data_IF_998349095373
#
_entry.id   IF_998349095373
#
_cell.length_a   1.000
_cell.length_b   1.000
_cell.length_c   1.000
_cell.angle_alpha   90.00
_cell.angle_beta   90.00
_cell.angle_gamma   90.00
#
_symmetry.space_group_name_H-M   'P 1'
#
loop_
_entity.id
_entity.type
_entity.pdbx_description
1 polymer ?
#
# COMPACT_ATOMS: atom_id res chain seq x y z
N UNK A 1 -5.64 -10.26 4.77
CA UNK A 1 -6.04 -10.43 5.69
C UNK A 1 -5.80 -12.02 6.38
N UNK A 2 -6.47 -12.57 5.96
CA UNK A 2 -6.75 -14.11 6.51
C UNK A 2 -5.25 -15.01 6.56
N UNK A 3 -3.93 -14.99 6.16
CA UNK A 3 -3.11 -15.76 6.21
C UNK A 3 -2.18 -14.83 7.07
N UNK A 4 -2.24 -13.43 6.62
CA UNK A 4 -0.93 -12.54 7.56
C UNK A 4 -1.87 -12.58 9.25
N UNK A 5 -2.96 -12.62 9.22
CA UNK A 5 -3.70 -12.85 10.67
C UNK A 5 -2.88 -14.03 11.72
N UNK A 6 -3.28 -15.35 10.56
CA UNK A 6 -2.51 -16.87 11.23
C UNK A 6 -1.17 -16.40 11.09
N UNK A 7 -0.34 -16.04 10.35
CA UNK A 7 1.35 -16.07 10.84
C UNK A 7 1.29 -14.81 12.05
N UNK A 8 0.41 -13.69 12.34
CA UNK A 8 1.08 -13.35 13.00
C UNK A 8 0.34 -13.58 14.27
N UNK A 9 -0.47 -14.06 14.41
CA UNK A 9 -0.98 -14.92 15.96
C UNK A 9 0.09 -16.01 15.87
N UNK A 10 0.32 -17.12 15.27
CA UNK A 10 1.45 -17.56 14.96
C UNK A 10 3.03 -17.18 15.64
N UNK A 11 3.41 -16.06 15.64
CA UNK A 11 4.39 -15.65 15.52
C UNK A 11 4.07 -15.17 17.04
N UNK A 12 3.21 -14.02 17.93
CA UNK A 12 3.04 -14.05 18.87
C UNK A 12 2.57 -15.09 19.91
N UNK A 13 2.00 -16.43 19.31
CA UNK A 13 1.75 -17.31 20.38
C UNK A 13 2.64 -18.06 20.13
N UNK A 14 4.18 -18.13 19.41
CA UNK A 14 5.28 -19.15 19.30
C UNK A 14 6.08 -19.94 20.86
N UNK A 15 5.82 -18.99 21.84
CA UNK A 15 6.18 -19.30 23.18
C UNK A 15 5.31 -20.16 23.61
N UNK A 16 4.43 -20.08 23.60
CA UNK A 16 2.99 -21.04 24.19
C UNK A 16 3.15 -22.56 23.58
N UNK A 17 3.26 -22.70 22.35
CA UNK A 17 3.38 -23.61 21.47
C UNK A 17 4.48 -24.17 21.41
N UNK A 18 5.80 -23.51 22.17
CA UNK A 18 6.97 -24.16 22.00
C UNK A 18 7.86 -24.19 21.23
N UNK A 19 7.96 -23.32 20.29
CA UNK A 19 8.22 -23.42 18.98
C UNK A 19 9.45 -21.71 19.36
N UNK A 20 10.36 -22.09 18.59
CA UNK A 20 10.90 -20.66 18.52
C UNK A 20 10.62 -19.26 17.64
N UNK A 21 11.10 -18.51 17.75
CA UNK A 21 10.65 -17.40 17.17
C UNK A 21 10.72 -17.78 15.61
N UNK A 22 12.12 -18.04 15.32
CA UNK A 22 12.59 -18.27 13.91
C UNK A 22 11.84 -19.37 13.29
N UNK A 23 11.58 -20.23 14.40
CA UNK A 23 10.41 -21.40 13.53
C UNK A 23 9.49 -21.62 13.27
N UNK A 24 8.81 -20.43 13.99
CA UNK A 24 7.76 -19.46 13.81
C UNK A 24 7.51 -18.87 12.51
N UNK A 25 8.13 -18.03 12.61
CA UNK A 25 8.54 -17.33 11.33
C UNK A 25 8.69 -18.13 9.90
N UNK A 26 9.64 -18.70 10.08
CA UNK A 26 9.54 -19.92 8.71
C UNK A 26 8.23 -20.77 8.56
N UNK A 27 7.74 -21.07 9.19
CA UNK A 27 6.33 -21.90 9.25
C UNK A 27 4.99 -20.56 8.60
N UNK A 28 5.22 -19.33 9.33
CA UNK A 28 4.45 -18.34 8.42
C UNK A 28 4.84 -18.17 7.33
N UNK A 29 6.47 -18.13 6.57
CA UNK A 29 6.45 -17.76 5.08
C UNK A 29 5.78 -18.74 4.39
N UNK A 30 5.80 -20.50 5.27
CA UNK A 30 5.70 -21.69 4.05
C UNK A 30 4.47 -21.59 3.87
N UNK A 31 3.98 -20.85 5.05
CA UNK A 31 2.12 -20.97 4.62
C UNK A 31 1.81 -20.32 3.82
N UNK A 32 2.24 -18.93 3.93
CA UNK A 32 1.80 -17.61 3.09
C UNK A 32 2.01 -17.94 1.44
N UNK A 33 3.39 -19.06 1.34
CA UNK A 33 3.52 -19.34 0.00
C UNK A 33 2.50 -20.71 -0.41
N UNK A 34 2.00 -21.35 0.64
CA UNK A 34 1.15 -22.52 -0.03
C UNK A 34 -0.19 -21.94 -0.10
N UNK A 35 -0.35 -21.20 0.79
CA UNK A 35 -1.72 -20.06 0.07
C UNK A 35 -1.82 -19.23 -0.77
N UNK A 36 -1.14 -18.56 -1.35
CA UNK A 36 -0.97 -18.09 -2.66
C UNK A 36 -0.29 -18.91 -3.46
N UNK A 37 -0.10 -20.40 -3.98
CA UNK A 37 0.10 -21.15 -4.29
C UNK A 37 -1.48 -21.84 -4.91
N UNK A 38 -2.43 -22.42 -3.61
CA UNK A 38 -3.45 -22.48 -3.67
C UNK A 38 -4.46 -21.49 -4.26
N UNK A 39 -4.10 -20.38 -4.25
CA UNK A 39 -5.41 -19.37 -4.45
C UNK A 39 -4.90 -18.97 -5.98
N UNK A 40 -4.18 -19.42 -6.62
CA UNK A 40 -3.30 -19.01 -8.17
C UNK A 40 -4.09 -20.24 -9.21
N UNK A 41 -4.36 -21.38 -8.27
CA UNK A 41 -4.85 -22.28 -9.33
C UNK A 41 -6.19 -22.03 -10.03
N UNK A 42 -7.24 -21.55 -9.19
CA UNK A 42 -8.38 -21.51 -9.73
C UNK A 42 -8.07 -20.26 -10.81
N UNK A 43 -7.36 -19.12 -10.36
CA UNK A 43 -7.21 -18.47 -10.96
C UNK A 43 -6.60 -18.89 -13.01
N UNK A 44 -5.36 -19.75 -12.36
CA UNK A 44 -5.02 -20.59 -14.26
C UNK A 44 -5.65 -21.38 -14.76
N UNK A 45 -6.86 -22.07 -13.98
CA UNK A 45 -7.54 -22.36 -14.65
C UNK A 45 -8.67 -21.83 -15.15
N UNK A 46 -9.30 -20.90 -15.13
CA UNK A 46 -10.42 -19.87 -15.05
C UNK A 46 -10.02 -18.83 -15.90
N UNK A 47 -9.10 -18.59 -16.20
CA UNK A 47 -8.17 -17.00 -17.12
C UNK A 47 -8.86 -17.27 -18.47
N UNK A 48 -9.07 -16.48 -19.26
CA UNK A 48 -9.06 -16.60 -20.41
C UNK A 48 -8.88 -15.17 -20.74
N UNK A 49 -8.12 -14.80 -21.30
CA UNK A 49 -7.42 -13.47 -21.69
C UNK A 49 -8.22 -13.25 -23.35
N UNK A 50 -8.92 -11.96 -23.33
CA UNK A 50 -10.37 -12.04 -24.11
C UNK A 50 -9.53 -10.75 -25.36
N UNK A 51 -8.51 -10.04 -24.67
CA UNK A 51 -7.80 -8.72 -25.99
C UNK A 51 -6.34 -9.60 -25.78
N UNK A 52 -6.12 -9.75 -26.87
CA UNK A 52 -4.79 -10.19 -27.89
C UNK A 52 -4.38 -8.90 -28.22
N UNK A 53 -3.39 -8.60 -27.94
CA UNK A 53 -2.70 -7.67 -28.95
C UNK A 53 -1.22 -8.62 -30.03
N UNK A 54 -1.84 -8.67 -31.43
CA UNK A 54 -1.48 -9.40 -32.01
C UNK A 54 0.06 -8.95 -32.66
N UNK A 55 0.25 -7.55 -32.43
CA UNK A 55 1.69 -7.11 -32.82
C UNK A 55 2.96 -7.22 -31.90
N UNK A 56 3.64 -7.96 -32.14
CA UNK A 56 5.13 -8.30 -31.78
C UNK A 56 5.79 -7.25 -31.64
N UNK A 57 5.40 -5.73 -31.20
CA UNK A 57 6.51 -4.56 -31.14
C UNK A 57 7.47 -5.09 -29.98
N UNK A 58 8.31 -4.20 -30.07
CA UNK A 58 9.60 -4.86 -29.06
C UNK A 58 9.31 -3.92 -27.68
N UNK A 59 9.26 -4.60 -26.60
CA UNK A 59 8.73 -3.63 -25.24
C UNK A 59 8.99 -2.46 -25.27
N UNK A 60 10.51 -1.79 -25.76
CA UNK A 60 10.81 -0.63 -25.72
C UNK A 60 9.95 -0.04 -26.68
N UNK A 61 9.55 -0.12 -27.94
CA UNK A 61 8.63 0.67 -28.19
C UNK A 61 7.47 0.92 -28.24
N UNK A 62 7.01 -0.13 -27.71
CA UNK A 62 5.69 -0.24 -27.12
C UNK A 62 5.45 0.80 -25.65
N UNK A 63 6.86 0.77 -24.48
CA UNK A 63 6.69 1.29 -23.32
C UNK A 63 7.11 2.86 -24.28
N UNK A 64 7.93 3.42 -25.05
CA UNK A 64 7.89 4.64 -25.82
C UNK A 64 6.14 5.07 -26.73
N UNK A 65 5.50 4.35 -27.21
CA UNK A 65 4.57 4.70 -27.68
C UNK A 65 3.54 4.92 -26.36
N UNK A 66 3.11 4.23 -24.98
CA UNK A 66 2.65 4.42 -24.14
C UNK A 66 3.01 5.52 -23.16
N UNK A 67 4.22 5.92 -23.25
CA UNK A 67 4.59 7.36 -22.43
C UNK A 67 4.19 8.30 -23.52
N UNK A 68 4.29 8.18 -24.39
CA UNK A 68 4.06 9.64 -25.13
C UNK A 68 2.42 9.82 -25.72
N UNK A 69 1.63 8.59 -25.24
CA UNK A 69 -0.22 8.57 -25.02
C UNK A 69 0.13 9.40 -23.93
N UNK A 70 0.09 8.81 -22.93
CA UNK A 70 -0.01 9.63 -21.35
C UNK A 70 0.45 10.79 -21.88
N UNK A 71 1.39 11.27 -21.86
CA UNK A 71 1.89 12.86 -22.06
C UNK A 71 1.24 13.63 -22.34
N UNK A 72 0.41 12.99 -23.80
CA UNK A 72 -0.48 13.79 -24.73
C UNK A 72 -1.74 13.97 -23.74
N UNK A 73 -2.13 12.76 -22.98
CA UNK A 73 -3.06 12.81 -22.27
C UNK A 73 -3.01 13.35 -20.96
N UNK A 74 -3.29 15.13 -20.91
CA UNK A 74 -2.99 15.43 -19.75
C UNK A 74 -4.20 15.14 -18.65
N UNK A 75 -5.10 14.43 -18.87
CA UNK A 75 -5.57 14.11 -17.93
C UNK A 75 -5.01 12.78 -16.74
N UNK A 76 -4.62 12.11 -17.80
CA UNK A 76 -3.61 10.98 -17.31
C UNK A 76 -2.37 11.46 -16.37
N UNK A 77 -1.67 12.36 -17.25
CA UNK A 77 -0.75 12.89 -16.61
C UNK A 77 -0.74 13.44 -15.57
N UNK A 78 -1.57 14.42 -14.90
CA UNK A 78 -1.99 14.78 -14.20
C UNK A 78 -1.78 14.55 -12.76
N UNK A 79 -2.80 13.28 -13.10
CA UNK A 79 -3.03 12.47 -11.95
C UNK A 79 -1.81 11.53 -11.67
N UNK A 80 -1.34 10.67 -12.65
CA UNK A 80 0.15 10.36 -12.19
C UNK A 80 0.79 11.35 -11.31
N UNK A 81 1.36 12.44 -11.71
CA UNK A 81 2.09 13.40 -10.67
C UNK A 81 1.45 13.40 -9.81
N UNK A 82 0.40 13.68 -9.59
CA UNK A 82 -0.63 14.04 -8.32
C UNK A 82 -0.59 12.72 -7.97
N UNK A 83 -1.05 11.60 -8.06
CA UNK A 83 -0.83 9.96 -7.48
C UNK A 83 0.91 9.88 -6.84
N UNK A 84 1.69 10.23 -7.75
CA UNK A 84 3.48 9.98 -6.88
C UNK A 84 3.80 10.69 -5.92
N UNK A 85 3.41 12.17 -5.78
CA UNK A 85 3.22 12.75 -4.75
C UNK A 85 2.53 12.30 -3.08
N UNK A 86 1.24 11.96 -3.49
CA UNK A 86 0.04 11.38 -2.71
C UNK A 86 0.42 10.23 -2.02
N UNK A 87 0.67 9.64 -3.01
CA UNK A 87 1.00 7.74 -2.65
C UNK A 87 2.34 7.71 -1.74
N UNK A 88 3.27 8.76 -2.36
CA UNK A 88 5.00 8.67 -1.30
C UNK A 88 4.39 9.32 -0.09
N UNK A 89 3.51 10.00 0.25
CA UNK A 89 3.70 10.23 1.87
C UNK A 89 2.55 9.03 2.42
N UNK A 90 1.78 8.44 1.79
CA UNK A 90 1.00 7.21 2.30
C UNK A 90 1.51 6.01 2.32
N UNK A 91 3.00 5.74 1.79
CA UNK A 91 3.46 4.58 1.28
C UNK A 91 4.54 5.40 2.75
N UNK A 92 4.79 6.16 3.03
CA UNK A 92 5.89 6.40 3.83
C UNK A 92 5.65 6.34 5.39
N UNK A 93 4.45 6.81 5.52
CA UNK A 93 3.76 6.88 6.65
C UNK A 93 3.77 5.13 6.98
N UNK A 94 3.05 4.51 6.30
CA UNK A 94 2.80 3.13 6.20
C UNK A 94 3.70 2.14 6.19
N UNK A 95 5.20 2.44 5.85
CA UNK A 95 6.73 1.44 5.76
C UNK A 95 7.33 2.45 6.85
N UNK A 96 7.50 2.95 7.56
CA UNK A 96 7.84 3.84 8.80
C UNK A 96 7.56 3.89 9.94
N UNK A 97 6.35 3.35 9.51
CA UNK A 97 5.52 3.34 11.22
C UNK A 97 5.86 3.05 11.96
N UNK A 98 6.33 1.50 11.84
CA UNK A 98 7.10 0.64 12.73
C UNK A 98 8.16 1.23 13.40
N UNK A 99 9.57 1.22 12.54
CA UNK A 99 10.38 2.08 12.89
C UNK A 99 10.22 3.19 13.77
N UNK A 100 9.81 4.18 13.19
CA UNK A 100 8.89 5.25 14.11
C UNK A 100 8.40 5.01 15.63
N UNK A 101 7.45 4.09 16.03
CA UNK A 101 7.21 3.30 16.96
C UNK A 101 8.17 2.55 18.25
N UNK A 102 9.38 2.04 17.07
CA UNK A 102 10.64 1.60 18.21
C UNK A 102 11.65 3.12 18.45
N UNK A 103 11.69 3.78 17.26
CA UNK A 103 12.23 4.98 18.41
C UNK A 103 11.53 5.87 19.28
N UNK A 104 10.12 5.94 19.42
CA UNK A 104 9.17 6.03 20.81
C UNK A 104 9.50 5.10 21.64
N UNK A 105 10.11 4.47 21.50
CA UNK A 105 9.72 2.88 22.71
C UNK A 105 8.81 1.94 22.53
N UNK A 106 7.91 1.95 21.77
CA UNK A 106 7.19 0.89 22.07
C UNK A 106 7.84 -0.39 21.79
N UNK A 107 7.54 -1.23 22.32
CA UNK A 107 7.83 -2.83 22.53
C UNK A 107 6.77 -3.40 21.33
N UNK A 108 8.30 -4.27 20.37
CA UNK A 108 7.93 -5.51 19.50
C UNK A 108 6.48 -6.04 19.13
N UNK A 109 6.23 -6.49 20.30
CA UNK A 109 4.72 -6.93 20.87
C UNK A 109 3.73 -5.94 20.14
N UNK A 110 3.82 -4.83 20.95
CA UNK A 110 2.45 -4.17 20.69
C UNK A 110 2.57 -3.21 19.23
N UNK A 111 3.39 -3.68 18.31
CA UNK A 111 3.81 -3.28 17.52
C UNK A 111 3.37 -4.07 16.38
N UNK A 112 3.53 -4.96 16.61
CA UNK A 112 2.77 -6.05 15.81
C UNK A 112 1.51 -6.21 15.57
N UNK A 113 0.71 -5.90 17.34
CA UNK A 113 -0.90 -6.12 17.16
C UNK A 113 -1.20 -4.76 16.82
N UNK A 114 -0.46 -3.34 16.78
CA UNK A 114 -1.05 -2.55 16.38
C UNK A 114 -1.06 -2.90 14.67
N UNK A 115 -0.20 -3.35 14.03
CA UNK A 115 -0.08 -4.13 12.63
C UNK A 115 -1.71 -4.73 12.31
N UNK A 116 -1.71 -5.75 13.48
CA UNK A 116 -2.88 -6.51 13.03
C UNK A 116 -4.21 -5.69 13.08
N UNK A 117 -4.23 -4.39 13.99
CA UNK A 117 -5.73 -3.93 14.22
C UNK A 117 -5.44 -3.24 12.92
N UNK A 118 -4.49 -2.04 12.15
CA UNK A 118 -4.79 -2.07 10.72
C UNK A 118 -5.28 -2.66 9.85
N UNK A 119 -4.64 -3.74 9.73
CA UNK A 119 -5.24 -4.53 8.68
C UNK A 119 -6.92 -5.51 8.85
N UNK A 120 -7.25 -5.08 9.93
CA UNK A 120 -8.90 -5.56 10.72
C UNK A 120 -9.86 -4.23 10.38
N UNK A 121 -8.82 -3.37 10.70
CA UNK A 121 -10.17 -1.83 10.62
C UNK A 121 -9.79 -1.78 8.97
N UNK A 122 -8.84 -2.00 8.66
CA UNK A 122 -8.88 -1.47 7.06
C UNK A 122 -9.96 -2.30 6.41
N UNK A 123 -9.88 -3.22 6.49
CA UNK A 123 -10.93 -4.44 5.81
C UNK A 123 -12.41 -3.63 5.49
N UNK A 124 -13.48 -3.08 6.70
CA UNK A 124 -14.43 -2.82 6.55
C UNK A 124 -14.27 -1.02 6.07
N UNK A 125 -13.36 -0.84 6.81
CA UNK A 125 -13.68 0.84 6.04
C UNK A 125 -13.25 0.45 4.25
N UNK A 126 -12.87 -0.15 3.60
CA UNK A 126 -12.05 -0.44 2.13
C UNK A 126 -13.87 -0.69 1.45
N UNK A 127 -14.30 -1.76 1.76
CA UNK A 127 -15.79 -1.92 1.72
C UNK A 127 -17.14 -0.46 2.12
N UNK A 128 -16.88 0.14 2.83
CA UNK A 128 -17.52 1.33 3.23
C UNK A 128 -17.35 2.45 1.95
N UNK A 129 -15.74 2.83 1.98
CA UNK A 129 -15.38 3.83 0.80
C UNK A 129 -15.70 3.28 -0.60
N UNK A 130 -15.62 1.46 -0.55
CA UNK A 130 -16.20 1.19 -1.69
C UNK A 130 -17.85 1.23 -2.34
N UNK A 131 -18.83 1.37 -1.58
CA UNK A 131 -19.64 1.96 -1.35
C UNK A 131 -20.14 3.50 -1.66
N UNK A 132 -19.28 4.44 -0.95
CA UNK A 132 -19.60 5.19 -1.18
C UNK A 132 -19.28 5.95 -2.10
N UNK A 133 -17.84 5.18 -2.83
CA UNK A 133 -17.49 5.67 -4.13
C UNK A 133 -18.95 5.41 -5.61
N UNK A 134 -19.83 5.00 -5.12
CA UNK A 134 -21.23 4.73 -5.95
C UNK A 134 -21.96 5.96 -5.63
N UNK A 135 -21.72 6.76 -4.61
CA UNK A 135 -22.45 7.77 -4.35
C UNK A 135 -21.76 9.19 -4.84
N UNK A 136 -20.78 9.32 -4.40
CA UNK A 136 -20.10 10.54 -4.25
C UNK A 136 -18.44 10.28 -6.06
N UNK A 137 -18.11 11.36 -6.54
CA UNK A 137 -17.22 11.63 -7.17
C UNK A 137 -16.13 10.88 -6.38
N UNK A 138 -15.25 9.93 -7.34
CA UNK A 138 -13.79 9.03 -6.50
C UNK A 138 -12.81 10.35 -6.64
N UNK A 139 -12.68 11.36 -7.04
CA UNK A 139 -11.97 12.38 -7.14
C UNK A 139 -12.16 13.12 -5.36
N UNK A 140 -13.54 13.21 -5.01
CA UNK A 140 -13.57 14.05 -3.63
C UNK A 140 -13.18 13.20 -2.41
N UNK A 141 -13.19 11.57 -2.85
CA UNK A 141 -13.37 10.52 -2.23
C UNK A 141 -11.35 10.47 -1.88
N UNK A 142 -10.91 10.72 -2.80
CA UNK A 142 -9.05 10.50 -2.83
C UNK A 142 -8.96 11.81 -1.87
N UNK A 143 -9.32 12.72 -2.43
CA UNK A 143 -8.72 14.06 -1.72
C UNK A 143 -9.76 14.17 0.02
N UNK A 144 -10.60 13.50 0.35
CA UNK A 144 -10.68 13.28 1.52
C UNK A 144 -9.64 12.35 2.98
N UNK A 145 -8.65 11.32 1.93
CA UNK A 145 -8.35 10.16 2.08
C UNK A 145 -6.73 11.15 2.53
N UNK A 146 -6.97 11.96 1.14
CA UNK A 146 -5.24 12.88 1.66
C UNK A 146 -5.20 13.97 2.39
N UNK A 147 -6.77 14.26 3.10
CA UNK A 147 -6.91 15.29 3.88
C UNK A 147 -6.42 14.39 5.01
N UNK A 148 -7.28 13.30 5.31
CA UNK A 148 -7.07 12.53 6.28
C UNK A 148 -5.65 12.40 6.54
N UNK A 149 -4.64 11.72 5.83
CA UNK A 149 -3.34 11.43 5.88
C UNK A 149 -2.35 12.82 6.13
N UNK A 150 -2.89 13.81 5.52
CA UNK A 150 -2.44 15.74 6.07
C UNK A 150 -2.51 15.36 7.72
N UNK A 151 -3.82 15.12 8.25
CA UNK A 151 -4.21 15.13 9.30
C UNK A 151 -3.34 14.43 10.60
N UNK A 152 -3.13 12.76 9.97
CA UNK A 152 -2.45 12.02 10.53
C UNK A 152 -0.62 12.30 10.59
N UNK A 153 -0.07 12.93 9.67
CA UNK A 153 1.39 13.28 9.27
C UNK A 153 1.30 14.56 10.70
N UNK A 154 0.29 15.55 10.58
CA UNK A 154 0.53 16.08 11.64
C UNK A 154 0.42 15.93 13.18
N UNK A 155 -0.74 14.82 13.68
CA UNK A 155 -0.68 14.53 14.49
C UNK A 155 0.47 13.70 15.30
N UNK A 156 1.15 13.16 14.16
CA UNK A 156 2.38 11.86 14.52
C UNK A 156 3.47 12.92 14.75
N UNK A 157 3.59 14.20 14.76
CA UNK A 157 4.37 15.26 15.26
C UNK A 157 4.71 15.36 16.78
N UNK A 158 3.12 14.75 17.27
CA UNK A 158 2.63 14.77 18.97
C UNK A 158 3.33 13.44 19.35
N UNK A 159 3.76 12.72 18.79
CA UNK A 159 3.77 10.86 19.07
C UNK A 159 4.32 10.62 20.05
N UNK A 160 4.08 10.70 21.54
CA UNK A 160 5.34 10.72 22.22
C UNK A 160 4.92 9.61 23.82
N UNK A 161 3.50 8.60 23.39
CA UNK A 161 3.31 7.83 23.97
C UNK A 161 2.82 7.05 22.96
N UNK A 162 2.44 5.13 23.74
CA UNK A 162 2.18 4.22 23.34
C UNK A 162 0.68 4.51 22.62
N UNK A 163 -0.26 4.97 23.54
CA UNK A 163 -2.15 5.13 23.29
C UNK A 163 -2.18 5.57 22.37
N UNK A 164 -1.22 6.70 22.04
CA UNK A 164 -1.16 8.12 20.73
C UNK A 164 -1.10 7.24 19.58
N UNK A 165 0.38 5.98 19.11
CA UNK A 165 0.38 5.13 18.23
C UNK A 165 -0.77 4.38 17.93
N UNK A 166 -1.52 3.97 19.20
CA UNK A 166 -2.76 2.82 18.49
C UNK A 166 -3.60 3.78 17.79
N UNK A 167 -4.06 5.00 18.34
CA UNK A 167 -4.94 6.05 17.71
C UNK A 167 -4.33 6.25 16.08
N UNK A 168 -3.21 6.52 16.26
CA UNK A 168 -2.66 6.58 14.88
C UNK A 168 -2.68 5.54 13.89
N UNK A 169 -2.47 4.12 14.50
CA UNK A 169 -2.85 2.95 13.66
C UNK A 169 -4.11 2.63 13.13
N UNK A 170 -5.32 3.21 14.04
CA UNK A 170 -6.33 3.02 13.30
C UNK A 170 -6.93 3.70 12.77
N UNK A 171 -6.47 5.34 12.62
CA UNK A 171 -6.54 6.45 11.48
C UNK A 171 -5.63 6.03 10.21
N UNK A 172 -4.77 5.18 10.40
CA UNK A 172 -3.80 5.10 9.11
C UNK A 172 -4.90 4.15 8.69
N UNK A 173 -5.46 3.18 9.18
CA UNK A 173 -6.05 1.72 8.56
C UNK A 173 -7.53 2.44 8.00
N UNK A 174 -8.37 3.39 8.27
CA UNK A 174 -9.27 3.91 8.09
C UNK A 174 -9.08 4.32 6.83
N UNK A 175 -7.84 5.14 6.01
CA UNK A 175 -7.48 5.67 4.64
C UNK A 175 -6.82 4.79 3.96
N UNK A 176 -6.12 3.78 4.44
CA UNK A 176 -4.53 3.36 4.02
C UNK A 176 -5.31 2.22 2.74
N UNK A 177 -6.94 1.19 2.90
CA UNK A 177 -7.04 0.19 1.48
C UNK A 177 -7.77 1.17 0.79
N UNK A 178 -8.42 2.18 1.65
CA UNK A 178 -9.45 3.54 1.09
C UNK A 178 -8.63 4.32 -0.58
N UNK A 179 -7.58 4.65 0.06
CA UNK A 179 -7.21 5.74 -0.72
C UNK A 179 -6.60 4.73 -2.24
N UNK A 180 -5.46 3.53 -2.01
CA UNK A 180 -5.39 2.92 -2.52
C UNK A 180 -6.02 2.23 -3.70
N UNK A 181 -7.54 1.51 -3.42
CA UNK A 181 -8.46 1.12 -3.89
C UNK A 181 -8.80 2.32 -5.11
N UNK A 182 -9.09 3.79 -4.50
CA UNK A 182 -9.82 4.94 -4.92
C UNK A 182 -9.02 5.32 -6.33
N UNK A 183 -8.05 5.37 -6.20
CA UNK A 183 -6.87 5.84 -6.66
C UNK A 183 -6.70 4.83 -8.24
N UNK A 184 -6.44 3.32 -7.91
CA UNK A 184 -6.40 2.33 -9.11
C UNK A 184 -7.92 2.16 -10.09
N UNK A 185 -9.11 2.67 -9.25
CA UNK A 185 -10.33 2.71 -9.75
C UNK A 185 -10.52 3.67 -10.26
N UNK A 186 -10.19 5.18 -9.63
CA UNK A 186 -10.22 6.41 -10.86
C UNK A 186 -9.05 5.74 -12.01
N UNK A 187 -7.87 5.81 -12.02
CA UNK A 187 -7.02 5.41 -12.90
C UNK A 187 -7.60 4.68 -14.40
N UNK A 188 -8.39 3.49 -13.87
CA UNK A 188 -8.92 2.93 -15.05
C UNK A 188 -10.10 3.25 -15.15
N UNK A 189 -10.69 4.47 -14.79
CA UNK A 189 -11.95 5.08 -15.59
C UNK A 189 -11.38 6.19 -16.83
N UNK A 190 -10.06 6.22 -16.35
CA UNK A 190 -9.16 7.75 -16.97
C UNK A 190 -8.47 6.97 -18.55
N UNK A 191 -8.04 5.90 -18.13
CA UNK A 191 -7.45 5.41 -19.54
C UNK A 191 -8.14 4.48 -20.21
N UNK A 192 -7.30 4.21 -21.48
CA UNK A 192 -8.29 3.75 -22.42
C UNK A 192 -7.95 2.02 -22.18
N UNK A 193 -9.13 1.37 -22.35
CA UNK A 193 -10.16 0.03 -22.37
C UNK A 193 -8.29 -1.21 -23.16
N UNK A 194 -8.25 -0.51 -24.17
CA UNK A 194 -7.29 -1.07 -25.25
C UNK A 194 -6.03 -1.21 -24.51
N UNK A 195 -5.92 -0.40 -23.46
CA UNK A 195 -4.25 -0.28 -23.43
C UNK A 195 -4.24 -0.32 -22.04
N UNK A 196 -5.14 -1.04 -21.07
CA UNK A 196 -5.55 -1.04 -19.97
C UNK A 196 -4.09 -1.59 -19.05
N UNK A 197 -3.39 -2.47 -19.12
CA UNK A 197 -2.14 -3.29 -19.09
C UNK A 197 -0.98 -2.55 -18.84
N UNK A 198 -1.07 -2.03 -20.30
CA UNK A 198 0.19 -0.60 -20.02
C UNK A 198 0.29 -0.20 -19.47
N UNK A 199 -0.87 0.72 -19.58
CA UNK A 199 -1.34 2.07 -18.64
C UNK A 199 -0.82 1.41 -16.88
N UNK A 200 -1.39 0.44 -16.66
CA UNK A 200 -1.67 -0.27 -14.98
C UNK A 200 -0.06 -0.39 -14.71
N UNK A 201 0.66 -0.53 -15.76
CA UNK A 201 2.12 -1.13 -15.57
C UNK A 201 3.12 0.30 -14.92
N UNK A 202 2.43 1.54 -15.79
CA UNK A 202 3.36 2.48 -15.72
C UNK A 202 2.81 2.81 -14.44
N UNK A 203 1.51 3.19 -14.01
CA UNK A 203 0.87 3.54 -12.99
C UNK A 203 1.37 2.15 -11.43
N UNK A 204 1.90 0.99 -11.61
CA UNK A 204 2.60 0.44 -10.86
C UNK A 204 4.15 1.26 -10.94
N UNK A 205 4.86 1.39 -11.54
CA UNK A 205 5.96 2.05 -11.59
C UNK A 205 6.36 3.25 -10.80
N UNK A 206 5.14 4.34 -10.93
CA UNK A 206 5.07 5.60 -10.81
C UNK A 206 4.55 5.04 -8.80
N UNK A 207 4.21 4.22 -8.51
CA UNK A 207 3.86 3.73 -7.02
C UNK A 207 5.05 2.90 -6.47
N UNK A 208 5.38 2.51 -6.86
CA UNK A 208 7.30 1.65 -6.47
C UNK A 208 8.20 2.61 -6.39
N UNK A 209 8.12 3.86 -7.52
CA UNK A 209 8.86 4.57 -7.49
C UNK A 209 8.87 5.66 -6.39
N UNK A 210 7.59 6.03 -5.76
CA UNK A 210 7.21 6.82 -4.53
C UNK A 210 7.57 6.09 -3.52
N UNK A 211 6.73 5.11 -3.25
CA UNK A 211 7.35 4.58 -2.48
C UNK A 211 9.34 4.41 -1.68
N UNK A 212 10.09 4.12 -3.01
CA UNK A 212 11.27 4.26 -2.89
C UNK A 212 12.05 5.32 -2.48
N UNK A 213 11.23 6.81 -3.05
CA UNK A 213 11.53 7.84 -3.13
C UNK A 213 11.68 8.61 -1.71
N UNK A 214 10.24 8.28 -1.00
CA UNK A 214 9.31 8.64 0.51
C UNK A 214 10.49 7.94 1.41
N UNK A 215 10.84 6.51 1.36
CA UNK A 215 12.02 5.82 2.67
C UNK A 215 13.38 6.44 2.29
N UNK A 216 13.52 6.86 0.76
CA UNK A 216 15.05 7.20 0.57
C UNK A 216 15.21 8.83 1.29
N UNK A 217 14.52 9.21 1.36
CA UNK A 217 14.41 10.83 2.04
C UNK A 217 14.09 10.65 3.57
N UNK A 218 14.07 9.90 3.73
CA UNK A 218 13.60 9.62 5.22
C UNK A 218 14.74 9.11 5.57
N UNK A 219 15.62 8.05 5.58
CA UNK A 219 17.41 7.61 5.61
C UNK A 219 17.62 8.81 5.73
N UNK A 220 17.84 9.80 4.32
CA UNK A 220 18.92 10.81 4.18
C UNK A 220 18.47 11.78 5.70
N UNK A 221 17.08 12.15 5.89
CA UNK A 221 17.27 13.01 6.86
C UNK A 221 17.40 12.70 8.14
N UNK A 222 17.31 11.58 8.60
CA UNK A 222 17.39 10.73 9.76
C UNK A 222 19.19 10.64 10.04
N UNK A 223 20.20 10.37 8.86
CA UNK A 223 21.57 10.32 8.88
C UNK A 223 21.94 11.89 9.04
N UNK A 224 21.45 12.49 8.44
CA UNK A 224 21.97 14.12 8.63
C UNK A 224 21.57 14.31 10.23
N UNK A 225 20.06 14.15 10.42
CA UNK A 225 20.11 14.97 12.01
C UNK A 225 20.76 14.38 12.86
N UNK A 226 20.74 13.13 13.18
CA UNK A 226 21.96 11.91 13.67
C UNK A 226 23.21 12.34 13.88
N UNK A 227 23.63 12.60 12.42
CA UNK A 227 25.54 13.15 12.75
C UNK A 227 25.60 15.00 13.05
N UNK A 228 24.40 15.74 13.17
CA UNK A 228 24.39 16.83 13.99
C UNK A 228 24.40 17.05 15.50
N UNK A 229 23.92 15.73 16.15
CA UNK A 229 24.11 16.09 17.57
C UNK A 229 25.75 15.26 18.12
#
# INVERSE_FOLDING_TARGET
CIPFTISLLLILGCDTIGLSTVMATAIAFIMNALWWFFITIPLLKNYQQINYTTAKEPIINNLKRVLTSIKNNKKVLFFLIAFFFYIDGVYTIIEMATSYGKDVGIDDNSLLLALLLTQVVAFPFSLIFGKLAKKFPVKSLILSCIIGYFFIAVFALWLDTAWKFWVLAVFVAVFQGAIQALSRSYYAQIIPESQASEYFGIFDIFGKGASFMGTLLMGITTQITDNSK
#
